data_IF_818436164272
#
_entry.id   IF_818436164272
#
_cell.length_a   1.000
_cell.length_b   1.000
_cell.length_c   1.000
_cell.angle_alpha   90.00
_cell.angle_beta   90.00
_cell.angle_gamma   90.00
#
_symmetry.space_group_name_H-M   'P 1'
#
loop_
_entity.id
_entity.type
_entity.pdbx_description
1 polymer ?
#
# COMPACT_ATOMS: atom_id res chain seq x y z
N UNK A 1 39.20 2.43 8.58
CA UNK A 1 38.31 1.94 7.56
C UNK A 1 36.86 1.90 6.96
N UNK A 2 36.25 2.69 6.49
CA UNK A 2 34.90 3.33 6.10
C UNK A 2 34.25 2.14 4.79
N UNK A 3 33.31 1.29 5.70
CA UNK A 3 32.51 0.05 5.26
C UNK A 3 31.40 1.31 4.15
N UNK A 4 31.09 1.19 2.97
CA UNK A 4 30.20 2.28 2.66
C UNK A 4 29.10 1.71 1.77
N UNK A 5 27.86 1.89 1.47
CA UNK A 5 26.59 1.19 1.42
C UNK A 5 25.81 2.08 0.44
N UNK A 6 25.57 1.83 -0.58
CA UNK A 6 24.55 2.75 -1.53
C UNK A 6 23.58 1.91 -2.20
N UNK A 7 22.62 2.78 -2.53
CA UNK A 7 20.97 1.99 -2.86
C UNK A 7 20.89 2.84 -3.74
N UNK A 8 20.85 1.82 -4.87
CA UNK A 8 19.69 2.78 -6.33
C UNK A 8 18.58 1.65 -6.06
N UNK A 9 17.40 2.47 -5.85
CA UNK A 9 16.19 1.74 -5.75
C UNK A 9 15.44 2.43 -6.93
N UNK A 10 14.58 1.41 -7.74
CA UNK A 10 13.93 1.98 -8.54
C UNK A 10 12.27 1.48 -8.84
N UNK A 11 11.33 2.33 -8.45
CA UNK A 11 9.97 1.57 -8.41
C UNK A 11 9.18 1.60 -9.72
N UNK A 12 8.22 0.97 -10.04
CA UNK A 12 7.83 0.35 -11.55
C UNK A 12 6.82 2.15 -11.82
N UNK A 13 6.27 2.45 -11.10
CA UNK A 13 5.50 3.62 -10.93
C UNK A 13 6.32 4.75 -10.71
N UNK A 14 6.84 4.90 -9.78
CA UNK A 14 7.42 6.05 -9.87
C UNK A 14 8.73 6.26 -10.18
N UNK A 15 9.92 5.51 -10.74
CA UNK A 15 11.18 5.73 -11.50
C UNK A 15 11.81 5.39 -10.29
N UNK A 16 12.82 6.03 -10.65
CA UNK A 16 13.88 6.37 -9.91
C UNK A 16 13.75 7.05 -8.69
N UNK A 17 13.25 6.35 -7.25
CA UNK A 17 13.30 6.77 -6.43
C UNK A 17 14.56 7.10 -5.69
N UNK A 18 15.91 6.50 -5.64
CA UNK A 18 16.79 7.00 -5.29
C UNK A 18 17.85 8.27 -5.78
N UNK A 19 16.84 9.09 -6.81
CA UNK A 19 17.13 10.22 -7.40
C UNK A 19 16.93 11.25 -6.69
N UNK A 20 18.74 11.73 -6.56
CA UNK A 20 18.71 13.25 -6.00
C UNK A 20 18.83 12.84 -3.95
N UNK A 21 19.11 11.50 -3.43
CA UNK A 21 18.86 11.95 -2.08
C UNK A 21 19.96 11.86 -1.50
N UNK A 22 21.25 11.88 -2.27
CA UNK A 22 23.01 11.98 -1.52
C UNK A 22 23.02 13.46 -2.30
N UNK A 23 22.08 14.16 -2.11
CA UNK A 23 22.20 15.73 -2.51
C UNK A 23 22.03 16.75 -1.09
N UNK A 24 23.25 17.36 -0.93
CA UNK A 24 23.16 18.75 -0.34
C UNK A 24 21.50 19.16 0.75
N UNK A 25 20.59 18.63 -0.18
CA UNK A 25 19.34 19.41 0.29
C UNK A 25 18.64 18.18 0.88
N UNK A 26 19.17 16.87 0.78
CA UNK A 26 18.42 15.53 1.09
C UNK A 26 19.30 15.20 2.69
N UNK A 27 20.29 15.08 2.73
CA UNK A 27 20.98 14.41 3.77
C UNK A 27 22.42 15.76 4.24
N UNK A 28 21.89 17.32 3.96
CA UNK A 28 22.97 17.96 4.47
C UNK A 28 24.27 17.58 4.26
N UNK A 29 25.48 17.77 5.53
CA UNK A 29 26.88 17.82 5.24
C UNK A 29 27.01 16.03 5.06
N UNK A 30 26.34 15.55 4.89
CA UNK A 30 26.82 14.01 4.53
C UNK A 30 26.90 13.46 3.36
N UNK A 31 26.12 14.70 2.24
CA UNK A 31 26.56 14.48 0.82
C UNK A 31 28.14 14.28 0.61
N UNK A 32 28.11 13.28 -0.64
CA UNK A 32 29.27 12.83 -1.53
C UNK A 32 28.78 12.62 -2.99
N UNK A 33 29.61 14.02 -3.31
CA UNK A 33 30.02 14.03 -5.05
C UNK A 33 29.99 12.64 -5.95
N UNK A 34 29.34 12.67 -6.97
CA UNK A 34 29.30 11.33 -7.91
C UNK A 34 28.50 10.40 -7.27
N UNK A 35 27.46 10.78 -6.30
CA UNK A 35 26.70 10.03 -5.59
C UNK A 35 25.27 10.08 -5.78
N UNK A 36 24.74 11.10 -6.38
CA UNK A 36 23.52 12.68 -6.15
C UNK A 36 22.25 11.62 -6.09
N UNK A 37 22.31 10.14 -7.07
CA UNK A 37 20.88 9.18 -7.61
C UNK A 37 20.89 7.99 -6.78
N UNK A 38 21.72 7.97 -5.54
CA UNK A 38 21.60 6.86 -4.43
C UNK A 38 21.65 7.04 -3.52
N UNK A 39 20.87 6.34 -2.48
CA UNK A 39 20.71 6.42 -1.22
C UNK A 39 21.89 5.73 -0.05
N UNK A 40 22.42 6.58 0.48
CA UNK A 40 23.33 5.97 1.30
C UNK A 40 22.24 5.19 2.90
N UNK A 41 23.05 4.12 2.93
CA UNK A 41 22.67 2.71 3.46
C UNK A 41 23.86 2.86 4.79
N UNK A 42 23.41 2.98 6.09
CA UNK A 42 24.05 2.74 7.32
C UNK A 42 24.24 1.29 7.71
N UNK A 43 23.20 0.53 7.64
CA UNK A 43 23.18 -0.66 8.02
C UNK A 43 22.54 -1.40 6.71
N UNK A 44 22.65 -2.73 6.63
CA UNK A 44 22.36 -4.10 5.75
C UNK A 44 22.51 -5.20 6.60
N UNK A 45 21.41 -5.84 6.22
CA UNK A 45 21.20 -7.13 6.93
C UNK A 45 20.29 -8.26 6.27
N UNK A 46 20.93 -9.37 6.25
CA UNK A 46 20.03 -10.60 5.51
C UNK A 46 20.02 -11.52 6.02
N UNK A 47 19.42 -12.53 5.73
CA UNK A 47 19.09 -14.00 6.50
C UNK A 47 18.51 -14.85 5.36
N UNK A 48 19.14 -15.72 5.12
CA UNK A 48 18.92 -17.13 4.64
C UNK A 48 18.79 -18.14 5.29
N UNK A 49 17.93 -19.27 6.02
CA UNK A 49 17.97 -20.37 6.70
C UNK A 49 17.40 -21.42 5.86
N UNK A 50 17.75 -22.71 6.19
CA UNK A 50 17.40 -24.12 5.56
C UNK A 50 17.27 -24.79 6.63
N UNK A 51 16.10 -25.48 6.77
CA UNK A 51 15.27 -26.71 7.39
C UNK A 51 16.06 -27.63 6.22
N UNK A 52 14.66 -28.05 5.19
CA UNK A 52 14.43 -28.55 4.37
C UNK A 52 14.06 -27.84 3.29
N UNK A 53 13.38 -26.72 2.90
CA UNK A 53 13.47 -25.75 2.07
C UNK A 53 13.97 -24.69 1.76
N UNK A 54 14.75 -23.46 1.16
CA UNK A 54 15.39 -22.47 1.93
C UNK A 54 14.37 -21.55 1.98
N UNK A 55 14.56 -20.69 3.14
CA UNK A 55 13.55 -19.92 3.77
C UNK A 55 14.19 -18.37 3.68
N UNK A 56 13.54 -17.98 2.62
CA UNK A 56 14.09 -16.69 3.05
C UNK A 56 13.28 -15.13 3.29
N UNK A 57 14.48 -14.97 4.32
CA UNK A 57 13.90 -13.76 4.76
C UNK A 57 13.97 -12.12 4.64
N UNK A 58 13.53 -10.95 4.74
CA UNK A 58 13.30 -9.91 4.19
C UNK A 58 14.93 -9.48 4.47
N UNK A 59 15.46 -8.73 3.27
CA UNK A 59 16.50 -7.51 3.81
C UNK A 59 16.01 -6.64 4.41
N UNK A 60 16.86 -6.21 5.14
CA UNK A 60 16.71 -4.91 6.37
C UNK A 60 17.59 -4.12 6.25
N UNK A 61 17.69 -2.74 5.41
CA UNK A 61 18.60 -1.82 5.65
C UNK A 61 18.05 -0.32 6.43
N UNK A 62 19.27 0.05 6.82
CA UNK A 62 18.81 1.50 7.68
C UNK A 62 19.37 2.47 6.99
N UNK A 63 18.47 3.62 6.79
CA UNK A 63 19.28 4.80 6.27
C UNK A 63 18.86 6.20 6.84
N UNK A 64 19.68 7.07 6.43
CA UNK A 64 19.62 8.68 7.45
C UNK A 64 17.75 9.13 6.59
N UNK A 65 16.84 10.01 7.35
CA UNK A 65 15.91 10.57 6.60
C UNK A 65 16.53 11.33 5.68
N UNK A 66 15.86 11.35 4.11
CA UNK A 66 16.32 11.76 3.30
C UNK A 66 15.27 12.07 2.24
N UNK A 67 15.26 12.73 1.02
CA UNK A 67 14.61 12.68 -0.34
C UNK A 67 13.52 11.54 -0.63
N UNK A 68 14.06 10.40 -0.17
CA UNK A 68 13.14 8.71 -0.49
C UNK A 68 12.19 8.63 0.51
N UNK A 69 12.58 9.00 1.72
CA UNK A 69 11.44 8.36 2.74
C UNK A 69 10.40 8.55 2.44
N UNK A 70 9.54 10.10 1.69
CA UNK A 70 8.13 10.49 1.75
C UNK A 70 8.12 9.55 0.54
N UNK A 71 8.43 9.01 -0.50
CA UNK A 71 8.61 8.12 -1.31
C UNK A 71 8.20 6.59 -1.17
N UNK A 72 8.85 6.28 -0.35
CA UNK A 72 8.94 4.87 0.15
C UNK A 72 7.31 4.91 0.98
N UNK A 73 6.75 5.56 1.75
CA UNK A 73 6.02 5.85 2.75
C UNK A 73 4.94 5.61 1.11
N UNK A 74 4.84 6.27 0.17
CA UNK A 74 3.63 6.39 -0.93
C UNK A 74 4.40 4.38 -1.78
N UNK A 75 5.33 4.09 -1.63
CA UNK A 75 5.56 2.80 -1.85
C UNK A 75 4.84 1.61 -1.19
N UNK A 76 4.98 1.64 0.02
CA UNK A 76 4.79 0.63 1.00
C UNK A 76 2.95 0.91 0.98
N UNK A 77 2.33 2.41 0.94
CA UNK A 77 0.57 2.39 0.73
C UNK A 77 0.49 1.95 -0.25
N UNK A 78 1.07 1.96 -1.34
CA UNK A 78 0.44 0.98 -2.78
C UNK A 78 0.76 -0.26 -3.25
N UNK A 79 1.52 -1.04 -2.47
CA UNK A 79 2.80 -2.35 -2.44
C UNK A 79 3.00 -2.35 -3.75
N UNK A 80 3.90 -1.18 -3.97
CA UNK A 80 4.46 -1.12 -5.57
C UNK A 80 5.89 -1.88 -5.42
N UNK A 81 5.86 -2.76 -6.50
CA UNK A 81 7.21 -3.35 -7.27
C UNK A 81 8.26 -2.37 -6.85
N UNK A 82 9.49 -2.64 -6.44
CA UNK A 82 10.84 -2.17 -6.45
C UNK A 82 12.46 -2.96 -6.86
N UNK A 83 12.77 -2.41 -7.28
CA UNK A 83 13.63 -2.98 -7.90
C UNK A 83 14.83 -2.64 -6.78
N UNK A 84 16.02 -3.14 -6.04
CA UNK A 84 16.71 -2.25 -5.51
C UNK A 84 18.33 -3.36 -5.78
N UNK A 85 19.44 -2.19 -5.45
CA UNK A 85 20.46 -2.44 -5.84
C UNK A 85 21.54 -2.09 -5.08
N UNK A 86 21.87 -2.51 -4.01
CA UNK A 86 22.98 -2.32 -3.25
C UNK A 86 24.15 -2.51 -3.46
N UNK A 87 24.91 -1.59 -3.52
CA UNK A 87 26.21 -1.08 -4.02
C UNK A 87 27.28 -1.15 -2.80
N UNK A 88 28.41 -2.22 -2.41
CA UNK A 88 29.38 -2.33 -1.49
C UNK A 88 30.44 -1.74 -1.36
N UNK A 89 31.38 -0.98 -1.33
CA UNK A 89 32.30 0.03 -1.28
C UNK A 89 33.38 -0.46 -0.51
N UNK A 90 34.59 -1.00 -0.60
CA UNK A 90 35.84 -0.80 0.32
C UNK A 90 36.99 0.42 -0.03
N UNK A 91 37.58 0.01 0.76
CA UNK A 91 39.18 0.84 0.67
C UNK A 91 40.43 -0.24 0.13
N UNK A 92 40.32 -0.47 -1.07
CA UNK A 92 41.94 -1.35 -2.17
C UNK A 92 43.14 -1.06 -0.99
N UNK A 93 43.81 -1.94 -2.12
CA UNK A 93 45.49 -1.74 -1.44
C UNK A 93 46.14 -0.54 -2.11
N UNK A 94 45.43 0.41 -3.25
CA UNK A 94 45.78 0.97 -3.64
C UNK A 94 45.03 2.84 -3.00
N UNK A 95 44.43 2.55 -1.52
CA UNK A 95 43.92 3.37 -1.14
C UNK A 95 42.63 4.26 -1.54
N UNK A 96 42.33 3.27 -2.36
CA UNK A 96 40.98 4.03 -3.89
C UNK A 96 39.72 3.25 -2.88
N UNK A 97 38.69 3.69 -3.16
CA UNK A 97 37.35 3.66 -2.68
C UNK A 97 37.22 2.33 -3.97
N UNK A 98 36.80 1.18 -3.69
CA UNK A 98 36.55 0.14 -5.49
C UNK A 98 35.23 -0.17 -4.84
N UNK A 99 34.37 -0.46 -5.35
CA UNK A 99 33.15 -1.36 -6.25
C UNK A 99 32.92 -2.59 -5.57
N UNK A 100 32.92 -3.67 -4.52
CA UNK A 100 33.59 -4.72 -4.85
C UNK A 100 32.78 -6.04 -4.64
N UNK A 101 31.72 -5.86 -4.25
CA UNK A 101 30.02 -6.44 -3.91
C UNK A 101 29.19 -5.86 -4.13
N UNK A 102 27.98 -6.43 -4.62
CA UNK A 102 26.85 -5.82 -4.96
C UNK A 102 25.54 -6.98 -4.63
N UNK A 103 24.29 -6.74 -3.98
CA UNK A 103 23.24 -7.26 -3.69
C UNK A 103 22.11 -6.80 -4.39
N UNK A 104 21.41 -7.74 -5.97
CA UNK A 104 20.26 -7.03 -6.48
C UNK A 104 19.18 -7.94 -5.89
N UNK A 105 17.92 -7.41 -5.62
CA UNK A 105 16.84 -7.27 -5.40
C UNK A 105 15.84 -6.94 -6.65
N UNK A 106 15.31 -7.85 -7.21
CA UNK A 106 13.99 -7.74 -8.17
C UNK A 106 12.51 -8.13 -8.09
N UNK A 107 11.75 -7.08 -7.99
CA UNK A 107 10.18 -7.78 -7.77
C UNK A 107 10.49 -7.30 -6.27
N UNK A 108 11.02 -6.57 -5.80
CA UNK A 108 10.77 -6.36 -4.12
C UNK A 108 9.40 -5.70 -4.02
N UNK A 109 9.31 -5.70 -2.53
CA UNK A 109 8.02 -4.98 -1.51
C UNK A 109 7.96 -4.76 -0.23
N UNK A 110 7.95 -3.91 -0.16
CA UNK A 110 8.57 -2.78 1.53
C UNK A 110 7.26 -3.59 2.12
N UNK A 111 8.14 -4.44 3.25
CA UNK A 111 7.25 -4.87 4.24
C UNK A 111 7.18 -4.35 5.56
N UNK A 112 8.08 -3.74 5.75
CA UNK A 112 7.92 -2.90 7.20
C UNK A 112 8.78 -1.65 6.53
N UNK A 113 8.36 -0.51 7.31
CA UNK A 113 9.03 1.19 7.05
C UNK A 113 9.01 1.83 8.30
N UNK A 114 9.68 1.75 8.95
CA UNK A 114 9.97 2.54 10.18
C UNK A 114 10.82 3.94 10.55
N UNK A 115 10.42 4.78 10.69
CA UNK A 115 11.20 6.17 11.24
C UNK A 115 11.55 6.16 12.80
N UNK A 116 12.76 6.13 13.20
CA UNK A 116 13.06 6.62 14.74
C UNK A 116 13.25 8.29 14.44
N UNK A 117 12.74 8.66 15.26
CA UNK A 117 13.90 10.08 15.67
C UNK A 117 14.31 9.67 17.18
N UNK A 118 15.44 10.18 17.78
CA UNK A 118 16.02 10.02 18.97
C UNK A 118 15.58 11.30 20.25
N UNK A 119 15.03 10.78 21.03
CA UNK A 119 14.56 11.21 22.52
C UNK A 119 15.63 12.68 22.37
N UNK A 120 14.88 13.75 22.56
CA UNK A 120 15.96 15.19 22.44
C UNK A 120 16.25 15.15 23.43
N UNK A 121 16.42 14.64 24.51
CA UNK A 121 16.93 14.79 25.88
C UNK A 121 17.44 14.11 26.24
N UNK A 122 17.61 12.86 25.86
CA UNK A 122 18.31 11.58 26.36
C UNK A 122 19.40 11.25 25.50
N UNK A 123 18.87 11.97 23.84
CA UNK A 123 19.64 11.00 22.68
C UNK A 123 19.99 11.58 21.69
N UNK A 124 20.35 13.04 22.66
CA UNK A 124 21.04 14.02 21.44
C UNK A 124 22.00 14.48 20.21
N UNK A 125 22.58 12.88 20.39
CA UNK A 125 23.79 12.83 19.48
C UNK A 125 23.40 11.45 18.38
N UNK A 126 22.22 11.35 18.87
CA UNK A 126 22.09 10.21 17.70
C UNK A 126 21.09 10.93 15.93
N UNK A 127 21.36 10.68 14.92
CA UNK A 127 20.91 10.88 14.14
C UNK A 127 19.57 10.29 13.86
N UNK A 128 18.46 10.56 13.44
CA UNK A 128 17.56 10.05 12.65
C UNK A 128 17.75 9.43 11.09
N UNK A 129 16.99 8.47 11.80
CA UNK A 129 17.01 7.05 10.91
C UNK A 129 16.02 6.46 10.43
N UNK A 130 15.87 5.79 9.34
CA UNK A 130 14.45 4.77 8.94
C UNK A 130 14.97 3.18 8.70
N UNK A 131 14.00 2.74 9.68
CA UNK A 131 14.58 0.79 8.61
C UNK A 131 13.31 0.51 7.34
N UNK A 132 13.78 -0.38 6.92
CA UNK A 132 13.49 -0.44 5.66
C UNK A 132 13.72 -1.82 5.75
N UNK A 133 12.35 -2.56 5.67
CA UNK A 133 12.33 -4.54 4.82
C UNK A 133 11.99 -4.51 3.75
N UNK A 134 12.74 -4.99 3.07
CA UNK A 134 12.25 -5.55 1.66
C UNK A 134 12.27 -7.14 1.85
N UNK A 135 10.97 -7.26 1.42
CA UNK A 135 10.70 -8.82 0.69
C UNK A 135 11.22 -8.74 -0.97
N UNK A 136 11.20 -10.09 -1.86
CA UNK A 136 11.87 -9.95 -3.08
C UNK A 136 11.55 -11.24 -3.46
N UNK A 137 11.00 -10.77 -4.96
CA UNK A 137 11.10 -12.25 -5.77
C UNK A 137 12.27 -12.84 -6.09
N UNK A 138 13.78 -12.24 -6.65
CA UNK A 138 14.40 -13.24 -6.46
C UNK A 138 15.75 -12.30 -6.50
N UNK A 139 16.99 -12.99 -5.84
CA UNK A 139 17.92 -12.26 -4.80
C UNK A 139 19.42 -12.67 -5.69
N UNK A 140 20.41 -11.71 -6.15
CA UNK A 140 21.31 -12.21 -7.08
C UNK A 140 22.68 -10.81 -5.89
N UNK A 141 23.42 -12.27 -5.84
CA UNK A 141 24.93 -11.41 -5.29
C UNK A 141 26.12 -11.52 -6.07
N UNK A 142 26.99 -10.60 -6.31
CA UNK A 142 28.28 -10.37 -7.75
C UNK A 142 29.37 -10.41 -6.44
N UNK A 143 29.98 -10.70 -6.01
CA UNK A 143 31.45 -9.82 -5.78
C UNK A 143 32.47 -10.21 -6.82
N UNK A 144 32.24 -8.56 -7.62
CA UNK A 144 32.92 -8.17 -8.69
C UNK A 144 34.37 -7.93 -8.71
N UNK A 145 35.23 -7.82 -7.47
CA UNK A 145 36.49 -7.90 -7.24
C UNK A 145 36.84 -9.37 -7.39
N UNK A 146 35.98 -10.34 -7.35
CA UNK A 146 36.86 -11.83 -7.33
C UNK A 146 36.10 -12.94 -8.13
N UNK A 147 34.88 -12.08 -9.14
CA UNK A 147 34.07 -12.98 -10.16
C UNK A 147 33.05 -13.00 -10.05
N UNK A 148 32.55 -13.78 -8.56
CA UNK A 148 31.78 -15.06 -8.14
C UNK A 148 30.27 -14.78 -8.08
N UNK A 149 29.31 -15.16 -8.69
CA UNK A 149 28.18 -14.71 -8.91
C UNK A 149 27.22 -15.70 -8.60
N UNK A 150 26.15 -15.78 -7.16
CA UNK A 150 25.30 -16.14 -6.95
C UNK A 150 23.85 -15.56 -7.08
N UNK A 151 22.85 -16.60 -7.56
CA UNK A 151 21.46 -16.12 -7.84
C UNK A 151 20.24 -17.42 -7.45
N UNK A 152 19.44 -16.81 -6.61
CA UNK A 152 18.06 -17.40 -6.30
C UNK A 152 17.13 -16.65 -6.04
N UNK A 153 15.79 -17.77 -6.52
CA UNK A 153 14.42 -16.89 -6.08
C UNK A 153 13.42 -17.90 -4.79
N UNK A 154 13.24 -16.70 -4.51
CA UNK A 154 12.16 -16.89 -3.07
C UNK A 154 11.05 -17.40 -4.11
N UNK A 155 10.41 -18.32 -2.55
CA UNK A 155 8.98 -19.09 -3.47
C UNK A 155 8.03 -18.03 -3.03
N UNK A 156 7.73 -16.83 -3.11
CA UNK A 156 7.05 -15.98 -2.72
C UNK A 156 5.62 -16.48 -4.12
N UNK A 157 5.36 -17.03 -4.29
CA UNK A 157 3.35 -17.36 -4.43
C UNK A 157 2.49 -16.44 -3.96
N UNK A 158 2.31 -15.69 -4.25
CA UNK A 158 1.01 -14.70 -3.79
C UNK A 158 1.01 -12.95 -3.34
N UNK A 159 2.23 -11.86 -3.67
CA UNK A 159 2.49 -10.57 -3.72
C UNK A 159 2.68 -10.99 -5.25
N UNK A 160 1.62 -10.29 -5.85
CA UNK A 160 1.20 -10.27 -7.39
C UNK A 160 1.11 -8.17 -7.00
N UNK A 161 1.69 -7.37 -7.88
CA UNK A 161 1.08 -5.85 -8.13
C UNK A 161 -0.17 -6.11 -7.93
N UNK A 162 -0.59 -4.83 -7.07
CA UNK A 162 -2.20 -4.48 -6.73
C UNK A 162 -3.36 -5.18 -5.94
N UNK A 163 -2.56 -6.77 -5.64
CA UNK A 163 -3.39 -7.32 -4.94
C UNK A 163 -3.39 -6.72 -3.20
N UNK A 164 -4.23 -6.15 -2.67
CA UNK A 164 -4.40 -5.27 -1.62
C UNK A 164 -4.26 -6.48 -0.57
N UNK A 165 -4.30 -6.28 0.62
CA UNK A 165 -3.56 -7.45 1.59
C UNK A 165 -5.10 -7.97 2.42
N UNK A 166 -6.14 -7.28 1.75
CA UNK A 166 -7.25 -8.00 2.09
C UNK A 166 -8.09 -8.13 0.82
N UNK A 167 -7.93 -8.33 -0.26
CA UNK A 167 -8.47 -8.36 -1.58
C UNK A 167 -9.74 -9.57 -1.77
N UNK A 168 -10.37 -10.38 -0.12
CA UNK A 168 -10.65 -10.92 0.00
C UNK A 168 -12.45 -10.38 0.50
N UNK A 169 -12.01 -8.48 1.06
CA UNK A 169 -12.51 -8.33 2.10
C UNK A 169 -13.62 -7.26 0.71
N UNK A 170 -12.95 -6.85 -0.03
CA UNK A 170 -13.81 -5.87 -1.25
C UNK A 170 -15.04 -7.05 -1.77
N UNK A 171 -14.39 -7.88 -2.64
CA UNK A 171 -15.30 -9.19 -2.76
C UNK A 171 -16.42 -9.46 -1.54
N UNK A 172 -16.13 -9.57 -0.36
CA UNK A 172 -17.41 -9.94 0.44
C UNK A 172 -18.25 -8.38 0.76
N UNK A 173 -17.73 -7.42 0.53
CA UNK A 173 -18.04 -5.84 0.45
C UNK A 173 -19.17 -5.96 -0.55
N UNK A 174 -18.93 -6.31 -1.77
CA UNK A 174 -19.77 -6.47 -2.92
C UNK A 174 -20.77 -7.34 -2.83
N UNK A 175 -20.36 -8.81 -2.34
CA UNK A 175 -21.46 -10.05 -2.36
C UNK A 175 -22.22 -9.14 -1.28
N UNK A 176 -21.59 -8.68 -0.12
CA UNK A 176 -22.77 -8.78 1.15
C UNK A 176 -23.49 -7.20 0.77
N UNK A 177 -23.69 -6.25 0.06
CA UNK A 177 -24.10 -5.43 -0.65
C UNK A 177 -25.09 -5.90 -1.40
N UNK A 178 -24.34 -6.83 -2.85
CA UNK A 178 -25.24 -7.23 -3.50
C UNK A 178 -26.87 -7.92 -2.88
N UNK A 179 -26.38 -8.78 -1.70
CA UNK A 179 -27.09 -9.53 -0.98
C UNK A 179 -28.46 -8.44 -0.19
N UNK A 180 -27.36 -7.52 0.59
CA UNK A 180 -28.22 -6.46 1.24
C UNK A 180 -29.54 -6.13 0.27
N UNK A 181 -29.18 -5.42 -0.69
CA UNK A 181 -30.04 -5.08 -1.44
C UNK A 181 -30.71 -5.93 -2.62
N UNK A 182 -30.59 -7.34 -2.81
CA UNK A 182 -31.61 -8.30 -3.31
C UNK A 182 -32.80 -8.33 -2.51
N UNK A 183 -32.69 -8.35 -1.52
CA UNK A 183 -33.75 -8.75 -0.57
C UNK A 183 -34.81 -8.01 -0.33
N UNK A 184 -36.09 -7.98 -0.77
CA UNK A 184 -37.77 -7.36 -0.74
C UNK A 184 -37.94 -7.29 1.19
N UNK A 185 -37.51 -5.82 1.12
CA UNK A 185 -38.12 -5.08 2.31
C UNK A 185 -39.54 -5.14 2.53
N UNK A 186 -40.08 -6.07 3.39
CA UNK A 186 -41.89 -5.97 3.49
C UNK A 186 -41.71 -5.13 5.11
N UNK A 187 -42.30 -3.72 4.88
CA UNK A 187 -42.16 -2.93 5.95
C UNK A 187 -43.56 -3.32 6.94
N UNK A 188 -43.04 -3.90 8.05
CA UNK A 188 -44.64 -4.02 8.96
C UNK A 188 -44.63 -3.31 10.22
N UNK A 189 -45.73 -3.07 10.41
CA UNK A 189 -46.15 -2.21 12.15
C UNK A 189 -45.40 -2.86 13.32
N UNK A 190 -44.82 -2.35 14.07
CA UNK A 190 -44.30 -2.62 15.02
C UNK A 190 -45.41 -3.03 16.43
N UNK A 191 -45.93 -2.75 16.37
CA UNK A 191 -46.91 -2.88 17.05
C UNK A 191 -47.85 -4.21 17.43
N UNK A 192 -48.70 -4.33 15.75
CA UNK A 192 -49.74 -5.30 15.84
C UNK A 192 -48.92 -6.27 14.13
N UNK A 193 -47.41 -6.09 13.69
CA UNK A 193 -47.01 -7.01 13.09
C UNK A 193 -47.55 -6.85 11.23
N UNK A 194 -48.74 -6.44 11.14
CA UNK A 194 -49.31 -5.87 9.75
C UNK A 194 -48.36 -5.04 8.86
N UNK A 195 -49.09 -5.57 7.75
CA UNK A 195 -48.44 -4.76 6.26
C UNK A 195 -49.14 -3.30 6.04
N UNK A 196 -48.30 -2.65 6.42
CA UNK A 196 -49.19 -0.99 6.12
C UNK A 196 -49.50 -1.49 4.42
N UNK A 197 -51.02 -0.69 4.27
CA UNK A 197 -51.42 -0.55 3.12
C UNK A 197 -50.59 0.73 2.38
N UNK A 198 -50.54 1.83 2.50
CA UNK A 198 -50.59 3.44 2.07
C UNK A 198 -49.50 3.82 2.68
N UNK A 199 -48.07 3.75 1.92
CA UNK A 199 -47.11 4.48 1.63
C UNK A 199 -46.59 5.43 0.51
N UNK A 200 -46.58 7.04 0.90
CA UNK A 200 -45.74 7.37 0.07
C UNK A 200 -44.75 7.80 -0.42
N UNK A 201 -43.94 7.92 -0.97
CA UNK A 201 -42.24 7.76 -1.58
C UNK A 201 -42.00 8.76 -2.80
N UNK A 202 -40.43 9.45 -2.33
CA UNK A 202 -40.13 10.63 -3.22
C UNK A 202 -38.64 9.84 -3.30
N UNK A 203 -38.40 9.68 -4.51
CA UNK A 203 -36.81 9.32 -5.01
C UNK A 203 -36.35 10.39 -5.34
N UNK A 204 -35.02 10.53 -5.57
CA UNK A 204 -34.70 11.51 -6.94
C UNK A 204 -33.02 10.97 -7.47
N UNK A 205 -33.85 10.70 -8.34
CA UNK A 205 -32.00 10.26 -9.57
C UNK A 205 -31.69 11.94 -9.90
N UNK A 206 -30.52 11.40 -10.70
CA UNK A 206 -29.46 12.47 -10.95
C UNK A 206 -29.89 13.41 -12.32
N UNK A 207 -31.45 12.82 -13.00
CA UNK A 207 -32.29 12.80 -13.99
C UNK A 207 -33.28 13.87 -13.36
N UNK A 208 -33.59 13.52 -12.29
CA UNK A 208 -34.49 14.40 -11.37
C UNK A 208 -35.44 13.40 -10.37
N UNK A 209 -36.54 14.06 -10.08
CA UNK A 209 -37.23 13.70 -8.65
C UNK A 209 -38.22 12.94 -9.28
N UNK A 210 -38.75 11.64 -8.84
CA UNK A 210 -39.80 10.79 -8.76
C UNK A 210 -40.40 10.64 -8.21
N UNK A 211 -41.87 10.61 -7.76
CA UNK A 211 -42.86 11.00 -6.56
C UNK A 211 -43.48 9.83 -7.08
N UNK A 212 -43.94 8.60 -6.30
CA UNK A 212 -45.04 7.55 -6.15
C UNK A 212 -46.09 7.58 -4.94
N UNK A 213 -47.50 6.88 -5.31
CA UNK A 213 -48.18 6.63 -3.89
C UNK A 213 -48.40 4.75 -4.23
N UNK A 214 -48.42 4.27 -3.47
CA UNK A 214 -48.49 2.61 -3.66
C UNK A 214 -50.14 2.56 -3.71
N UNK A 215 -50.32 1.89 -4.97
CA UNK A 215 -51.62 1.40 -5.79
C UNK A 215 -52.04 0.75 -4.67
N UNK A 216 -51.51 -0.71 -4.37
CA UNK A 216 -51.98 -1.53 -3.74
C UNK A 216 -50.74 -1.94 -2.73
N UNK A 217 -51.65 -2.83 -1.43
CA UNK A 217 -50.83 -3.09 -0.43
C UNK A 217 -49.43 -3.67 -0.01
N UNK A 218 -48.76 -2.20 0.53
CA UNK A 218 -47.40 -1.79 0.47
C UNK A 218 -46.15 -2.47 -0.85
N UNK A 219 -46.81 -2.72 -2.16
CA UNK A 219 -45.84 -2.64 -2.83
C UNK A 219 -46.02 -1.34 -3.97
N UNK A 220 -44.76 -0.99 -3.70
CA UNK A 220 -44.17 0.77 -4.84
C UNK A 220 -44.39 0.25 -5.92
N UNK A 221 -44.57 1.10 -7.03
CA UNK A 221 -44.43 0.42 -8.67
C UNK A 221 -43.11 0.38 -9.09
N UNK A 222 -42.75 -0.74 -9.56
CA UNK A 222 -41.30 -0.71 -10.25
C UNK A 222 -40.81 0.44 -11.00
N UNK A 223 -39.83 0.75 -10.49
CA UNK A 223 -38.53 1.91 -11.39
C UNK A 223 -37.47 1.18 -12.43
N UNK A 224 -38.01 0.87 -13.50
CA UNK A 224 -36.70 -0.02 -14.76
C UNK A 224 -36.32 1.10 -15.17
N UNK A 225 -34.98 1.45 -14.50
CA UNK A 225 -34.19 1.66 -15.31
C UNK A 225 -32.70 0.64 -16.05
N UNK A 226 -32.72 1.58 -17.28
CA UNK A 226 -31.60 0.32 -18.03
C UNK A 226 -30.07 0.64 -18.02
N UNK A 227 -30.12 1.57 -16.82
CA UNK A 227 -28.51 1.75 -16.70
C UNK A 227 -28.31 2.06 -14.95
N UNK A 228 -27.70 1.44 -13.79
CA UNK A 228 -26.72 2.08 -13.02
C UNK A 228 -27.11 2.98 -12.35
N UNK A 229 -27.83 4.06 -11.43
CA UNK A 229 -27.76 5.21 -10.82
C UNK A 229 -27.73 5.19 -9.59
N UNK A 230 -26.84 6.23 -8.82
CA UNK A 230 -26.97 6.19 -7.60
C UNK A 230 -28.88 7.24 -7.29
N UNK A 231 -29.17 6.62 -6.55
CA UNK A 231 -30.43 6.87 -6.21
C UNK A 231 -30.12 7.37 -4.52
N UNK A 232 -31.32 8.43 -4.28
CA UNK A 232 -31.40 8.81 -2.81
C UNK A 232 -32.70 8.81 -2.57
N UNK A 233 -33.08 8.36 -1.59
CA UNK A 233 -34.29 8.82 -0.94
C UNK A 233 -34.73 9.74 0.25
N UNK A 234 -35.27 10.66 -0.31
CA UNK A 234 -35.60 12.04 -0.36
C UNK A 234 -36.67 11.79 1.05
N UNK A 235 -37.88 11.25 1.16
CA UNK A 235 -39.11 10.60 2.06
C UNK A 235 -39.50 9.49 1.74
N UNK A 236 -40.05 8.49 3.11
CA UNK A 236 -40.98 7.63 3.26
C UNK A 236 -42.09 8.01 4.29
N UNK A 237 -43.53 8.44 3.70
CA UNK A 237 -43.81 8.70 4.64
C UNK A 237 -45.28 7.91 4.44
N UNK A 238 -45.78 7.40 5.61
CA UNK A 238 -47.25 7.07 5.49
C UNK A 238 -48.34 8.31 5.73
N UNK A 239 -49.70 7.95 4.52
CA UNK A 239 -50.72 8.93 4.96
C UNK A 239 -51.36 8.93 5.87
N UNK A 240 -51.39 8.89 6.51
CA UNK A 240 -52.74 9.04 7.89
C UNK A 240 -53.66 10.26 7.40
N UNK A 241 -54.53 10.19 6.12
CA UNK A 241 -55.81 11.22 6.50
C UNK A 241 -56.12 11.08 7.74
N UNK A 242 -56.59 12.09 8.57
CA UNK A 242 -57.40 12.16 9.77
C UNK A 242 -58.66 12.56 9.26
N UNK A 243 -59.67 11.75 9.85
CA UNK A 243 -61.06 12.38 9.50
C UNK A 243 -61.09 13.28 10.94
N UNK A 244 -61.44 14.20 10.33
CA UNK A 244 -62.28 15.24 11.07
C UNK A 244 -63.38 14.93 11.43
N UNK A 245 -63.84 14.81 12.79
CA UNK A 245 -65.06 14.42 13.18
C UNK A 245 -66.28 15.04 12.93
#
# INVERSE_FOLDING_TARGET
MSYLIYLSLKGKKQGLISAGCSTPESIGNRYQAGREDEIQVLHLSHMMTRDQNVNHLPVSFTKPIDKSSPLLGLAIDKNELLDALFKCYRVNLAGQLEFFYEIKLTGATIVDFSCHYPHSIDDNDQIPYETVRLDYKSISFTHRAAGTTGYAISQLQGREEERPLLSGFDSLLKTATEALFSHKFTVKNKADGSVCSDIAYGIKTNKGSIKGISKQLGVTEYINSKKEEDVEVEYLFQTKMGMDK
#
